data_IF_783044334660
#
_entry.id   IF_783044334660
#
_cell.length_a   1.000
_cell.length_b   1.000
_cell.length_c   1.000
_cell.angle_alpha   90.00
_cell.angle_beta   90.00
_cell.angle_gamma   90.00
#
_symmetry.space_group_name_H-M   'P 1'
#
loop_
_entity.id
_entity.type
_entity.pdbx_description
1 polymer ?
#
# COMPACT_ATOMS: atom_id res chain seq x y z
N UNK A 1 -9.71 10.52 12.38
CA UNK A 1 -9.94 11.40 13.63
C UNK A 1 -8.98 11.06 15.11
N UNK A 2 -9.48 11.90 15.75
CA UNK A 2 -8.21 11.22 17.00
C UNK A 2 -8.19 10.35 17.51
N UNK A 3 -9.60 8.84 17.23
CA UNK A 3 -9.66 7.92 18.16
C UNK A 3 -9.08 6.89 16.75
N UNK A 4 -9.79 7.33 15.86
CA UNK A 4 -8.39 6.39 14.58
C UNK A 4 -7.24 6.56 14.46
N UNK A 5 -6.64 7.67 14.70
CA UNK A 5 -5.12 7.48 15.04
C UNK A 5 -4.36 6.94 16.26
N UNK A 6 -5.20 7.10 17.63
CA UNK A 6 -4.98 6.50 18.57
C UNK A 6 -4.96 4.67 18.45
N UNK A 7 -6.10 4.72 17.83
CA UNK A 7 -6.10 3.14 17.31
C UNK A 7 -5.07 2.44 16.43
N UNK A 8 -4.33 3.24 15.32
CA UNK A 8 -3.35 2.91 14.20
C UNK A 8 -2.34 2.89 14.66
N UNK A 9 -1.75 3.72 16.16
CA UNK A 9 -0.88 3.49 16.72
C UNK A 9 -0.85 2.61 17.61
N UNK A 10 -1.50 2.08 18.37
CA UNK A 10 -1.87 1.34 19.31
C UNK A 10 -1.68 -0.37 18.28
N UNK A 11 -2.09 -0.42 17.31
CA UNK A 11 -1.72 -1.68 16.25
C UNK A 11 -0.82 -1.38 15.74
N UNK A 12 0.41 -0.68 15.82
CA UNK A 12 1.94 -0.52 15.09
C UNK A 12 2.58 -1.00 16.21
N UNK A 13 2.04 -1.06 17.85
CA UNK A 13 3.13 -1.22 18.76
C UNK A 13 2.89 -2.84 18.61
N UNK A 14 1.91 -3.43 18.18
CA UNK A 14 1.99 -4.71 18.69
C UNK A 14 2.41 -5.48 17.07
N UNK A 15 2.10 -5.12 15.91
CA UNK A 15 2.07 -5.99 14.71
C UNK A 15 3.64 -6.71 14.74
N UNK A 16 3.74 -8.01 14.04
CA UNK A 16 4.66 -8.67 13.97
C UNK A 16 4.99 -8.26 12.28
N UNK A 17 3.91 -8.09 11.82
CA UNK A 17 3.78 -8.13 10.19
C UNK A 17 2.91 -6.96 9.94
N UNK A 18 3.15 -5.70 8.92
CA UNK A 18 2.40 -4.53 8.32
C UNK A 18 2.11 -4.77 7.12
N UNK A 19 1.44 -5.27 6.85
CA UNK A 19 0.45 -5.08 5.33
C UNK A 19 -0.89 -4.11 4.88
N UNK A 20 0.03 -3.22 4.10
CA UNK A 20 -0.71 -1.84 3.07
C UNK A 20 -1.19 -2.71 1.68
N UNK A 21 -2.52 -2.78 1.34
CA UNK A 21 -3.16 -2.31 0.31
C UNK A 21 -4.25 -1.11 0.00
N UNK A 22 -3.51 0.07 0.49
CA UNK A 22 -4.86 1.49 0.40
C UNK A 22 -4.32 1.85 -1.06
N UNK A 23 -5.82 1.98 -1.19
CA UNK A 23 -5.33 3.08 -2.27
C UNK A 23 -4.81 4.13 -2.09
N UNK A 24 -4.11 5.18 -3.14
CA UNK A 24 -3.90 6.28 -2.93
C UNK A 24 -5.04 7.34 -2.82
N UNK A 25 -4.84 8.43 -1.21
CA UNK A 25 -5.72 9.42 -1.78
C UNK A 25 -4.63 10.37 -0.72
N UNK A 26 -5.60 11.09 -0.13
CA UNK A 26 -5.39 12.26 0.76
C UNK A 26 -4.91 12.21 1.96
N UNK A 27 -6.06 10.92 2.37
CA UNK A 27 -6.24 10.45 3.95
C UNK A 27 -4.69 9.54 3.70
N UNK A 28 -4.53 9.05 2.85
CA UNK A 28 -3.58 7.80 2.97
C UNK A 28 -2.15 8.10 2.37
N UNK A 29 -1.97 9.54 1.81
CA UNK A 29 -0.05 9.80 1.79
C UNK A 29 0.21 10.44 2.99
N UNK A 30 1.57 9.77 2.97
CA UNK A 30 2.20 9.75 4.19
C UNK A 30 1.64 9.25 5.58
N UNK A 31 0.74 8.43 5.20
CA UNK A 31 -0.20 7.51 6.37
C UNK A 31 0.86 7.16 7.85
N UNK A 32 2.21 6.30 6.96
CA UNK A 32 3.42 6.02 7.90
C UNK A 32 4.12 7.04 7.98
N UNK A 33 4.96 7.98 8.30
CA UNK A 33 5.35 9.13 8.58
C UNK A 33 6.49 8.70 9.57
N UNK A 34 6.88 9.34 9.94
CA UNK A 34 8.17 9.18 11.36
C UNK A 34 7.40 9.24 12.92
N UNK A 35 6.58 9.94 12.59
CA UNK A 35 5.47 9.82 14.34
C UNK A 35 4.89 8.49 14.40
N UNK A 36 4.37 8.17 13.08
CA UNK A 36 3.46 6.81 13.18
C UNK A 36 5.22 5.65 13.50
N UNK A 37 5.94 5.70 12.77
CA UNK A 37 6.91 4.87 12.79
C UNK A 37 7.65 4.80 14.37
N UNK A 38 7.62 5.81 15.39
CA UNK A 38 7.88 6.04 16.67
C UNK A 38 6.87 4.72 17.47
N UNK A 39 5.90 4.28 16.71
CA UNK A 39 5.41 3.75 17.71
C UNK A 39 5.69 2.01 17.37
N UNK A 40 6.31 1.57 16.60
CA UNK A 40 6.71 0.20 15.78
C UNK A 40 7.20 -0.22 16.97
N UNK A 41 7.35 -0.83 17.61
CA UNK A 41 7.94 -1.85 18.65
C UNK A 41 8.62 -2.93 18.50
N UNK A 42 8.14 -3.80 17.45
CA UNK A 42 8.83 -5.12 17.13
C UNK A 42 9.40 -5.65 16.20
N UNK A 43 10.17 -4.56 15.29
CA UNK A 43 10.52 -4.47 14.11
C UNK A 43 9.80 -5.74 13.24
N UNK A 44 8.66 -5.06 13.14
CA UNK A 44 7.29 -5.95 11.77
C UNK A 44 8.57 -5.72 10.50
N UNK A 45 7.83 -7.07 9.72
CA UNK A 45 8.42 -7.33 8.25
C UNK A 45 7.02 -6.30 7.94
N UNK A 46 7.56 -5.15 7.07
CA UNK A 46 6.60 -4.06 6.07
C UNK A 46 6.40 -4.58 4.80
N UNK A 47 5.13 -4.65 4.31
CA UNK A 47 4.36 -5.39 3.12
C UNK A 47 3.36 -4.10 2.37
N UNK A 48 4.06 -3.51 1.26
CA UNK A 48 3.01 -2.72 0.52
C UNK A 48 3.06 -2.92 -0.78
N UNK A 49 1.34 -2.94 -1.12
CA UNK A 49 1.12 -3.45 -2.19
C UNK A 49 0.36 -2.66 -2.81
N UNK A 50 -0.18 -1.79 -2.00
CA UNK A 50 -0.89 -0.57 -2.54
C UNK A 50 -0.54 0.84 -3.33
N UNK A 51 0.01 1.71 -2.58
CA UNK A 51 0.35 2.68 -3.40
C UNK A 51 1.75 3.25 -2.51
N UNK A 52 2.65 3.69 -3.44
CA UNK A 52 4.40 4.22 -2.99
C UNK A 52 4.40 5.09 -2.52
N UNK A 53 2.69 6.27 -3.07
CA UNK A 53 2.85 7.66 -1.75
C UNK A 53 2.51 7.29 -0.19
N UNK A 54 2.31 6.12 0.48
CA UNK A 54 1.89 5.49 2.11
C UNK A 54 2.78 5.81 2.88
N UNK A 55 4.23 5.42 2.28
CA UNK A 55 5.67 6.56 3.01
C UNK A 55 6.20 6.93 1.98
N UNK A 56 6.86 7.82 2.50
CA UNK A 56 8.29 8.75 1.84
C UNK A 56 9.57 7.61 1.71
N UNK A 57 10.04 8.11 0.69
CA UNK A 57 11.72 6.74 0.38
C UNK A 57 12.49 6.90 1.36
N UNK A 58 12.53 8.28 1.92
CA UNK A 58 12.96 8.68 2.88
C UNK A 58 12.64 7.86 4.45
N UNK A 59 12.00 8.18 4.60
CA UNK A 59 11.26 7.68 6.22
C UNK A 59 11.54 5.84 5.90
N UNK A 60 11.23 4.97 4.53
CA UNK A 60 11.26 3.78 4.32
C UNK A 60 12.92 3.54 4.78
N UNK A 61 13.91 4.05 3.97
CA UNK A 61 15.12 3.98 4.30
C UNK A 61 15.52 4.30 5.53
N UNK A 62 15.40 5.14 6.33
CA UNK A 62 15.71 5.14 7.69
C UNK A 62 14.82 4.10 8.36
N UNK A 63 14.21 3.48 8.42
CA UNK A 63 13.66 2.75 8.68
C UNK A 63 14.10 1.17 9.10
N UNK A 64 14.57 0.93 7.49
CA UNK A 64 15.41 -0.45 7.30
C UNK A 64 16.32 -0.21 7.85
N UNK A 65 17.35 0.85 7.78
CA UNK A 65 18.58 1.01 8.02
C UNK A 65 19.10 1.40 9.45
N UNK A 66 17.78 1.89 10.43
CA UNK A 66 17.48 1.78 11.87
C UNK A 66 16.82 0.78 12.47
N UNK A 67 16.86 -0.33 11.58
CA UNK A 67 15.82 -2.00 12.16
C UNK A 67 14.15 -1.32 12.75
N UNK A 68 13.90 -0.23 12.27
CA UNK A 68 12.60 -0.34 12.85
C UNK A 68 11.24 -1.12 11.64
N UNK A 69 11.79 -1.54 11.20
CA UNK A 69 11.53 -2.55 10.17
C UNK A 69 12.65 -3.62 9.81
N UNK A 70 12.28 -5.04 10.42
CA UNK A 70 13.09 -6.01 10.13
C UNK A 70 13.82 -6.68 8.79
N UNK A 71 12.56 -5.88 7.79
CA UNK A 71 12.81 -5.80 6.02
C UNK A 71 11.74 -5.54 5.89
N UNK A 72 11.45 -5.45 4.80
CA UNK A 72 10.45 -4.99 3.40
C UNK A 72 10.02 -5.63 2.30
N UNK A 73 8.52 -5.50 1.53
CA UNK A 73 8.68 -6.03 0.14
C UNK A 73 7.59 -5.09 -0.10
N UNK A 74 8.18 -4.11 -0.99
CA UNK A 74 7.31 -3.12 -1.74
C UNK A 74 7.22 -3.44 -3.44
N UNK A 75 6.13 -3.27 -3.60
CA UNK A 75 5.58 -3.35 -5.16
C UNK A 75 5.25 -2.29 -5.87
N UNK A 76 5.58 -0.82 -4.80
CA UNK A 76 5.04 0.41 -5.13
C UNK A 76 5.77 1.19 -4.81
N UNK A 77 6.44 2.47 -5.23
CA UNK A 77 7.38 3.23 -5.18
C UNK A 77 6.81 5.08 -5.19
N UNK A 78 7.53 5.97 -4.34
CA UNK A 78 7.25 7.25 -5.13
C UNK A 78 8.17 7.74 -5.33
N UNK A 79 8.83 8.77 -6.26
CA UNK A 79 8.14 8.69 -7.42
C UNK A 79 8.17 7.03 -8.11
N UNK A 80 7.44 6.71 -9.17
CA UNK A 80 7.47 5.13 -10.08
C UNK A 80 7.19 5.50 -11.14
N UNK A 81 8.61 5.52 -11.99
CA UNK A 81 9.58 4.04 -11.52
C UNK A 81 10.48 4.68 -10.34
N UNK A 82 11.10 4.10 -9.09
CA UNK A 82 11.81 4.62 -8.29
C UNK A 82 13.02 4.92 -9.23
N UNK A 83 13.95 6.19 -8.78
CA UNK A 83 14.92 6.91 -9.39
C UNK A 83 16.26 5.55 -9.87
N UNK A 84 17.13 5.42 -10.38
CA UNK A 84 17.98 4.76 -10.51
C UNK A 84 19.14 5.08 -9.34
N UNK A 85 19.38 6.20 -8.86
CA UNK A 85 20.11 6.72 -7.44
C UNK A 85 19.60 6.35 -6.27
N UNK A 86 18.57 5.69 -6.30
CA UNK A 86 17.60 6.21 -5.18
C UNK A 86 18.31 4.95 -3.92
N UNK A 87 19.15 5.61 -2.73
CA UNK A 87 19.27 4.36 -1.69
C UNK A 87 18.41 3.39 -1.57
N UNK A 88 17.59 3.27 -1.90
CA UNK A 88 16.37 1.94 -1.29
C UNK A 88 17.07 0.79 -2.58
N UNK A 89 17.60 1.00 -3.19
CA UNK A 89 18.30 -0.19 -4.54
C UNK A 89 19.78 -0.55 -3.29
N UNK A 90 20.19 -0.13 -2.38
CA UNK A 90 21.31 -0.72 -1.82
C UNK A 90 21.15 -1.43 -0.31
N UNK A 91 19.84 -1.37 -0.25
CA UNK A 91 19.33 -1.77 0.86
C UNK A 91 19.22 -3.79 1.22
N UNK A 92 19.72 -4.42 1.64
CA UNK A 92 20.02 -6.00 1.61
C UNK A 92 18.50 -6.55 2.47
N UNK A 93 17.81 -5.72 3.10
CA UNK A 93 16.59 -6.00 3.73
C UNK A 93 14.93 -5.58 3.02
N UNK A 94 15.60 -5.21 1.76
CA UNK A 94 14.39 -4.57 0.99
C UNK A 94 14.27 -5.12 -0.44
N UNK A 95 13.17 -5.74 -0.64
CA UNK A 95 12.53 -6.40 -1.68
C UNK A 95 11.83 -5.45 -2.48
N UNK A 96 12.09 -5.17 -3.69
CA UNK A 96 11.03 -4.22 -4.50
C UNK A 96 11.16 -5.07 -5.95
N UNK A 97 9.38 -5.01 -6.14
CA UNK A 97 9.13 -5.81 -7.62
C UNK A 97 8.41 -4.73 -8.29
N UNK A 98 8.30 -4.51 -9.70
CA UNK A 98 7.66 -3.60 -10.77
C UNK A 98 6.29 -3.21 -10.57
N UNK A 99 5.61 -3.14 -9.64
CA UNK A 99 4.17 -2.89 -9.47
C UNK A 99 3.03 -4.31 -10.56
N UNK A 100 3.43 -5.46 -10.28
CA UNK A 100 3.00 -6.08 -10.64
C UNK A 100 2.09 -7.49 -9.45
N UNK A 101 1.81 -6.62 -8.32
CA UNK A 101 1.00 -7.88 -7.57
C UNK A 101 -0.68 -7.01 -7.83
N UNK A 102 -1.03 -8.19 -8.04
CA UNK A 102 -2.62 -8.15 -9.03
C UNK A 102 -2.69 -7.71 -10.52
N UNK A 103 -2.21 -8.04 -10.83
CA UNK A 103 -1.45 -7.83 -12.57
C UNK A 103 -2.72 -9.21 -12.93
N UNK A 104 -2.62 -9.08 -14.18
CA UNK A 104 -3.30 -10.48 -14.99
C UNK A 104 -3.06 -11.53 -14.62
N UNK A 105 -1.94 -11.69 -14.49
CA UNK A 105 -0.87 -12.75 -14.35
C UNK A 105 -2.01 -13.75 -13.42
N UNK A 106 -3.09 -13.88 -12.47
CA UNK A 106 -3.77 -14.31 -11.55
C UNK A 106 -4.69 -14.48 -12.60
N UNK A 107 -5.21 -15.68 -12.90
CA UNK A 107 -6.75 -16.00 -12.87
C UNK A 107 -7.93 -15.76 -12.78
N UNK A 108 -7.86 -15.87 -11.39
CA UNK A 108 -8.63 -15.43 -10.75
C UNK A 108 -9.01 -13.48 -10.52
N UNK A 109 -8.10 -12.74 -10.78
CA UNK A 109 -8.11 -11.53 -11.12
C UNK A 109 -8.60 -11.03 -12.40
N UNK A 110 -8.33 -11.78 -13.36
CA UNK A 110 -8.84 -11.70 -14.69
C UNK A 110 -10.39 -12.01 -14.59
N UNK A 111 -10.84 -13.50 -14.25
CA UNK A 111 -12.44 -13.86 -13.37
C UNK A 111 -13.01 -12.97 -13.14
N UNK A 112 -12.59 -12.09 -12.04
CA UNK A 112 -13.32 -10.96 -11.29
C UNK A 112 -13.54 -9.92 -12.37
N UNK A 113 -12.07 -9.27 -12.80
CA UNK A 113 -12.87 -8.12 -13.80
C UNK A 113 -13.43 -8.75 -14.79
N UNK A 114 -13.41 -9.82 -15.62
CA UNK A 114 -14.67 -10.11 -16.76
C UNK A 114 -15.95 -9.89 -15.65
N UNK A 115 -16.29 -10.39 -14.60
CA UNK A 115 -17.26 -10.54 -14.27
C UNK A 115 -18.46 -9.34 -13.66
N UNK A 116 -17.43 -8.40 -13.40
CA UNK A 116 -17.48 -7.42 -12.89
C UNK A 116 -18.29 -6.18 -13.65
N UNK A 117 -17.11 -6.57 -14.96
CA UNK A 117 -17.59 -5.41 -16.28
C UNK A 117 -18.52 -6.41 -16.78
N UNK A 118 -19.30 -7.41 -17.13
CA UNK A 118 -20.23 -7.97 -17.23
C UNK A 118 -21.71 -7.61 -16.85
N UNK A 119 -21.42 -8.02 -15.62
CA UNK A 119 -22.53 -7.25 -14.81
C UNK A 119 -23.09 -5.68 -14.48
N UNK A 120 -21.92 -4.92 -14.84
CA UNK A 120 -22.18 -3.78 -15.11
C UNK A 120 -22.48 -3.41 -16.22
N UNK A 121 -22.35 -4.05 -17.50
CA UNK A 121 -22.88 -3.82 -18.53
C UNK A 121 -24.34 -4.32 -18.66
N UNK A 122 -24.63 -5.68 -18.22
CA UNK A 122 -25.98 -6.02 -17.80
C UNK A 122 -26.82 -4.95 -17.19
N UNK A 123 -26.49 -4.32 -15.83
CA UNK A 123 -27.06 -3.44 -15.01
C UNK A 123 -27.52 -2.18 -15.79
N UNK A 124 -26.95 -1.59 -16.41
CA UNK A 124 -26.79 -0.45 -17.58
C UNK A 124 -27.76 -0.65 -18.53
N UNK A 125 -27.83 -1.84 -19.37
CA UNK A 125 -28.80 -2.10 -20.05
C UNK A 125 -30.39 -2.31 -19.63
N UNK A 126 -30.16 -2.60 -18.13
CA UNK A 126 -31.63 -2.57 -17.56
C UNK A 126 -31.96 -1.77 -16.63
N UNK A 127 -31.21 -0.39 -16.95
CA UNK A 127 -31.70 0.98 -16.36
C UNK A 127 -30.88 0.67 -14.73
N UNK A 128 -30.22 -0.28 -14.23
CA UNK A 128 -29.48 -0.16 -12.86
C UNK A 128 -27.70 0.15 -13.10
N UNK A 129 -27.87 0.69 -11.61
CA UNK A 129 -26.71 1.34 -11.43
C UNK A 129 -25.37 0.29 -11.48
N UNK A 130 -24.32 0.69 -11.13
CA UNK A 130 -23.03 -0.23 -11.64
C UNK A 130 -22.54 -0.37 -10.20
N UNK A 131 -22.22 -2.13 -10.08
CA UNK A 131 -21.76 -2.02 -9.03
C UNK A 131 -20.10 -1.67 -8.67
N UNK A 132 -19.45 -1.67 -7.51
CA UNK A 132 -18.10 -0.90 -7.55
C UNK A 132 -17.98 -0.06 -7.52
N UNK A 133 -18.49 0.75 -8.02
CA UNK A 133 -18.68 2.05 -8.40
C UNK A 133 -18.00 2.92 -6.97
N UNK A 134 -16.82 4.05 -7.87
CA UNK A 134 -15.71 4.75 -6.56
C UNK A 134 -16.15 5.61 -7.05
N UNK A 135 -16.05 6.47 -5.59
CA UNK A 135 -16.37 7.96 -5.67
C UNK A 135 -14.92 8.72 -5.73
N UNK A 136 -14.81 9.59 -7.15
CA UNK A 136 -13.70 10.35 -6.76
C UNK A 136 -13.37 12.14 -6.35
N UNK A 137 -14.05 11.77 -5.42
CA UNK A 137 -14.12 12.91 -4.34
C UNK A 137 -13.43 12.78 -3.17
N UNK A 138 -12.65 11.62 -3.24
CA UNK A 138 -11.87 11.38 -1.46
C UNK A 138 -10.59 12.11 -1.96
#
# INVERSE_FOLDING_TARGET
SAASDVYKRQELEKADIIVSSLPGSKSTYHLLDEEALAHVKKQPIFVNVGRGSLIDSKVLEKALKENIFSGAYIDVTDPEPLPKKNELWNLNNLIITPHVTGGYHLEETLNRIVQISATNIKNYCEGKGPINRVNLEV
#
